data_IF_672115727596
#
_entry.id   IF_672115727596
#
_cell.length_a   1.000
_cell.length_b   1.000
_cell.length_c   1.000
_cell.angle_alpha   90.00
_cell.angle_beta   90.00
_cell.angle_gamma   90.00
#
_symmetry.space_group_name_H-M   'P 1'
#
loop_
_entity.id
_entity.type
_entity.pdbx_description
1 polymer ?
#
# COMPACT_ATOMS: atom_id res chain seq x y z
N UNK A 1 -1.34 15.47 -1.73
CA UNK A 1 -2.66 14.45 -0.81
C UNK A 1 -2.36 13.37 -0.72
N UNK A 2 -1.40 12.06 -2.00
CA UNK A 2 -1.14 10.86 -2.03
C UNK A 2 -0.38 10.58 -0.69
N UNK A 3 0.17 11.56 -0.62
CA UNK A 3 2.29 11.14 0.57
C UNK A 3 1.28 11.68 1.34
N UNK A 4 0.10 12.89 1.73
CA UNK A 4 -0.77 13.22 2.90
C UNK A 4 -1.56 11.62 3.39
N UNK A 5 -2.06 10.66 2.27
CA UNK A 5 -2.99 9.87 2.48
C UNK A 5 -1.88 8.44 3.30
N UNK A 6 -0.74 8.68 2.20
CA UNK A 6 0.09 7.44 3.38
C UNK A 6 0.73 7.57 4.46
N UNK A 7 1.34 9.06 4.70
CA UNK A 7 1.30 9.46 6.01
C UNK A 7 0.52 8.97 7.23
N UNK A 8 -0.72 9.39 6.95
CA UNK A 8 -2.07 9.16 7.65
C UNK A 8 -2.02 7.83 7.83
N UNK A 9 -2.30 7.00 7.13
CA UNK A 9 -2.32 5.42 6.93
C UNK A 9 -0.95 4.76 8.00
N UNK A 10 0.14 5.13 7.86
CA UNK A 10 1.42 5.19 8.40
C UNK A 10 1.08 5.36 9.98
N UNK A 11 0.67 6.68 10.04
CA UNK A 11 0.80 7.25 11.89
C UNK A 11 -0.39 6.47 12.38
N UNK A 12 -1.27 6.05 11.74
CA UNK A 12 -2.64 4.97 12.52
C UNK A 12 -1.96 3.22 12.73
N UNK A 13 -0.98 3.04 11.08
CA UNK A 13 -0.46 1.56 11.93
C UNK A 13 0.59 1.70 12.34
N UNK A 14 1.49 2.44 12.89
CA UNK A 14 2.47 2.52 13.49
C UNK A 14 2.50 3.61 14.60
N UNK A 15 1.67 4.00 15.52
CA UNK A 15 1.41 5.23 16.15
C UNK A 15 2.92 5.41 17.18
N UNK A 16 2.61 6.82 17.08
CA UNK A 16 4.33 6.77 17.89
C UNK A 16 5.44 7.04 17.36
N UNK A 17 5.85 5.79 15.52
CA UNK A 17 6.79 6.12 14.76
C UNK A 17 6.54 7.25 13.64
N UNK A 18 5.35 7.67 13.28
CA UNK A 18 5.40 8.04 11.69
C UNK A 18 4.06 9.30 12.66
N UNK A 19 3.96 10.59 11.77
CA UNK A 19 3.26 11.20 12.63
C UNK A 19 3.69 12.68 13.83
N UNK A 20 2.59 12.95 14.60
CA UNK A 20 3.26 13.62 15.73
C UNK A 20 4.10 13.23 16.92
N UNK A 21 4.82 13.93 17.46
CA UNK A 21 6.10 13.16 18.27
C UNK A 21 5.65 12.88 19.73
N UNK A 22 4.57 13.79 20.03
CA UNK A 22 3.96 13.65 21.25
C UNK A 22 2.65 12.85 21.55
N UNK A 23 2.66 11.70 20.64
CA UNK A 23 1.74 10.22 21.29
C UNK A 23 2.31 9.52 22.31
N UNK A 24 1.19 9.90 23.33
CA UNK A 24 1.33 9.44 24.37
C UNK A 24 0.55 8.14 24.47
N UNK A 25 0.08 7.68 25.49
CA UNK A 25 -0.91 6.38 26.01
C UNK A 25 -2.47 7.17 26.29
N UNK A 26 -1.91 8.04 26.82
CA UNK A 26 -3.03 9.29 27.25
C UNK A 26 -3.86 9.73 26.15
N UNK A 27 -3.09 10.12 25.23
CA UNK A 27 -3.59 10.94 24.28
C UNK A 27 -3.87 10.03 22.86
N UNK A 28 -3.35 8.61 22.72
CA UNK A 28 -3.41 7.71 21.91
C UNK A 28 -4.90 7.94 20.66
N UNK A 29 -5.61 7.50 21.72
CA UNK A 29 -7.45 7.03 21.31
C UNK A 29 -7.62 8.54 20.50
N UNK A 30 -7.33 10.04 21.10
CA UNK A 30 -7.50 10.92 20.53
C UNK A 30 -6.90 11.85 19.00
N UNK A 31 -5.84 11.28 19.02
CA UNK A 31 -4.83 11.55 17.85
C UNK A 31 -4.79 10.48 16.64
N UNK A 32 -5.81 8.84 17.15
CA UNK A 32 -6.71 8.26 15.97
C UNK A 32 -7.75 8.72 15.61
N UNK A 33 -8.21 9.22 16.34
CA UNK A 33 -9.81 9.47 15.96
C UNK A 33 -9.37 10.76 14.86
N UNK A 34 -8.87 11.93 15.18
CA UNK A 34 -8.42 12.83 14.53
C UNK A 34 -7.86 12.53 13.05
N UNK A 35 -6.72 11.66 12.91
CA UNK A 35 -6.16 10.71 11.90
C UNK A 35 -6.94 10.09 11.02
N UNK A 36 -7.82 9.13 11.71
CA UNK A 36 -9.21 8.32 11.60
C UNK A 36 -9.76 9.51 10.14
N UNK A 37 -10.29 11.08 10.89
CA UNK A 37 -11.49 11.48 10.13
C UNK A 37 -10.85 12.54 9.03
N UNK A 38 -9.25 12.60 9.00
CA UNK A 38 -9.00 13.40 8.11
C UNK A 38 -8.56 12.04 6.81
N UNK A 39 -8.36 11.39 7.30
CA UNK A 39 -7.52 9.63 6.25
C UNK A 39 -8.73 9.25 5.17
N UNK A 40 -10.38 9.16 6.53
CA UNK A 40 -11.21 9.23 5.06
C UNK A 40 -11.24 10.11 4.47
N UNK A 41 -11.50 11.59 5.14
CA UNK A 41 -11.49 13.10 4.09
C UNK A 41 -10.85 13.18 3.34
N UNK A 42 -9.15 12.69 3.07
CA UNK A 42 -8.47 12.12 1.70
C UNK A 42 -8.40 10.86 1.05
N UNK A 43 -8.99 9.69 1.43
CA UNK A 43 -9.49 8.66 0.86
C UNK A 43 -10.94 9.24 -0.15
N UNK A 44 -11.96 9.61 0.35
CA UNK A 44 -12.96 10.00 -0.49
C UNK A 44 -12.49 10.65 -1.29
N UNK A 45 -11.92 11.77 -1.44
CA UNK A 45 -11.45 12.74 -2.24
C UNK A 45 -10.74 12.17 -3.72
N UNK A 46 -9.59 11.22 -3.13
CA UNK A 46 -8.72 10.60 -3.94
C UNK A 46 -9.61 9.24 -5.02
N UNK A 47 -10.15 8.85 -3.88
CA UNK A 47 -11.26 8.02 -4.65
C UNK A 47 -12.06 8.17 -5.74
N UNK A 48 -12.80 9.62 -5.64
CA UNK A 48 -13.33 9.81 -6.19
C UNK A 48 -12.68 10.21 -7.73
N UNK A 49 -11.85 11.07 -7.33
CA UNK A 49 -11.18 11.45 -8.89
C UNK A 49 -10.52 10.29 -9.57
N UNK A 50 -10.34 8.66 -9.03
CA UNK A 50 -9.54 8.16 -9.57
C UNK A 50 -10.65 7.41 -10.31
N UNK A 51 -12.21 7.08 -9.54
CA UNK A 51 -13.18 6.25 -10.13
C UNK A 51 -13.68 7.87 -11.57
N UNK A 52 -13.76 9.03 -11.29
CA UNK A 52 -13.44 10.18 -11.88
C UNK A 52 -13.11 10.23 -13.69
N UNK A 53 -11.48 9.58 -13.36
CA UNK A 53 -10.51 9.70 -14.16
C UNK A 53 -11.13 8.27 -14.59
N UNK A 54 -11.21 7.45 -14.66
CA UNK A 54 -11.94 6.02 -15.20
C UNK A 54 -12.45 6.04 -16.12
N UNK A 55 -14.28 7.02 -15.85
CA UNK A 55 -15.17 7.30 -17.12
C UNK A 55 -14.90 7.80 -18.24
N UNK A 56 -14.31 8.90 -18.16
CA UNK A 56 -13.96 9.71 -19.43
C UNK A 56 -15.08 10.10 -19.74
N UNK A 57 -16.25 10.59 -19.65
CA UNK A 57 -17.45 10.75 -20.19
C UNK A 57 -18.47 11.94 -19.32
N UNK A 58 -18.87 12.51 -20.35
CA UNK A 58 -19.58 13.51 -19.22
C UNK A 58 -20.87 13.32 -18.37
N UNK A 59 -20.48 13.43 -16.68
CA UNK A 59 -21.03 13.16 -16.07
C UNK A 59 -22.50 13.76 -15.93
N UNK A 60 -23.45 13.30 -15.41
CA UNK A 60 -24.85 13.96 -15.10
C UNK A 60 -24.82 13.84 -13.55
N UNK A 61 -25.30 14.65 -12.53
CA UNK A 61 -25.62 15.31 -11.45
C UNK A 61 -25.69 14.10 -10.45
N UNK A 62 -26.64 12.95 -11.07
CA UNK A 62 -26.95 11.77 -10.71
C UNK A 62 -25.39 11.16 -10.55
N UNK A 63 -24.81 10.59 -11.64
CA UNK A 63 -23.50 9.90 -11.70
C UNK A 63 -22.61 10.23 -10.33
N UNK A 64 -22.27 11.07 -10.67
CA UNK A 64 -21.57 12.37 -9.53
C UNK A 64 -21.84 11.86 -8.16
N UNK A 65 -23.41 11.75 -7.84
CA UNK A 65 -23.81 11.39 -6.51
C UNK A 65 -23.47 9.59 -6.60
N UNK A 66 -23.92 9.25 -7.52
CA UNK A 66 -23.51 7.57 -6.72
C UNK A 66 -21.91 7.57 -7.18
N UNK A 67 -20.63 8.69 -7.56
CA UNK A 67 -19.48 8.10 -7.53
C UNK A 67 -19.22 8.07 -6.38
N UNK A 68 -19.75 9.97 -5.73
CA UNK A 68 -19.11 10.07 -4.33
C UNK A 68 -19.92 8.72 -3.03
N UNK A 69 -21.01 8.42 -3.05
CA UNK A 69 -21.45 7.74 -2.27
C UNK A 69 -20.44 6.11 -2.41
N UNK A 70 -20.33 5.66 -3.81
CA UNK A 70 -19.16 4.69 -3.65
C UNK A 70 -17.79 5.48 -3.25
N UNK A 71 -17.68 5.95 -3.45
CA UNK A 71 -15.74 6.55 -2.84
C UNK A 71 -16.37 6.17 -1.41
N UNK A 72 -17.19 6.81 -1.02
CA UNK A 72 -17.55 6.90 0.94
C UNK A 72 -17.06 5.41 1.10
N UNK A 73 -18.21 4.51 0.26
CA UNK A 73 -18.38 3.24 1.19
C UNK A 73 -16.40 2.59 1.12
N UNK A 74 -16.02 2.67 -0.42
CA UNK A 74 -14.92 2.28 -0.10
C UNK A 74 -13.60 3.01 0.43
N UNK A 75 -14.22 3.96 1.23
CA UNK A 75 -13.02 4.53 2.11
C UNK A 75 -13.73 4.18 3.18
N UNK A 76 -14.61 3.79 3.80
CA UNK A 76 -15.11 3.20 4.91
C UNK A 76 -14.57 1.54 5.22
N UNK A 77 -14.61 1.11 3.77
CA UNK A 77 -14.15 -0.44 3.97
C UNK A 77 -12.67 -0.68 4.08
N UNK A 78 -11.92 0.35 3.71
CA UNK A 78 -10.79 0.58 4.00
C UNK A 78 -10.22 0.91 5.27
N UNK A 79 -10.54 1.54 5.68
CA UNK A 79 -10.23 2.37 7.35
C UNK A 79 -11.06 0.78 8.22
N UNK A 80 -11.96 0.42 7.93
CA UNK A 80 -12.41 -0.99 8.84
C UNK A 80 -11.35 -1.63 8.68
N UNK A 81 -10.80 -2.06 7.52
CA UNK A 81 -9.21 -2.95 7.36
C UNK A 81 -8.00 -2.57 7.80
N UNK A 82 -7.89 -1.50 8.25
CA UNK A 82 -6.41 -0.51 9.11
C UNK A 82 -6.24 -1.78 10.41
N UNK A 83 -7.14 -1.94 11.22
CA UNK A 83 -6.37 -2.93 12.28
C UNK A 83 -5.97 -4.42 11.92
N UNK A 84 -6.03 -4.66 10.62
CA UNK A 84 -5.84 -6.08 10.08
C UNK A 84 -4.68 -5.87 8.97
N UNK A 85 -4.89 -4.67 8.73
CA UNK A 85 -3.43 -4.28 7.74
C UNK A 85 -2.48 -3.77 9.03
N UNK A 86 -2.63 -2.99 10.36
CA UNK A 86 -1.98 -3.28 11.32
C UNK A 86 -1.23 -4.43 11.39
N UNK A 87 -1.94 -5.86 11.71
CA UNK A 87 -1.23 -6.79 12.71
C UNK A 87 -0.79 -7.52 11.65
N UNK A 88 -0.76 -7.44 9.76
CA UNK A 88 0.36 -8.42 9.32
C UNK A 88 1.33 -7.67 9.25
N UNK A 89 1.30 -6.19 8.73
CA UNK A 89 3.05 -5.06 8.65
C UNK A 89 3.18 -5.66 10.02
N UNK A 90 2.76 -5.62 11.23
CA UNK A 90 3.57 -6.34 12.57
C UNK A 90 4.28 -7.39 12.38
N UNK A 91 3.38 -8.35 11.62
CA UNK A 91 4.64 -9.42 11.02
C UNK A 91 5.41 -8.96 10.33
N UNK A 92 5.79 -8.66 9.38
CA UNK A 92 6.35 -8.17 8.28
C UNK A 92 7.60 -7.12 8.72
N UNK A 93 7.46 -6.52 9.74
CA UNK A 93 8.54 -5.52 10.93
C UNK A 93 9.32 -6.96 11.96
N UNK A 94 8.36 -8.19 11.80
CA UNK A 94 8.72 -9.61 13.04
C UNK A 94 9.92 -10.06 11.86
N UNK A 95 9.47 -10.34 10.62
CA UNK A 95 10.52 -11.22 10.19
C UNK A 95 11.41 -10.71 9.19
N UNK A 96 11.29 -9.21 9.02
CA UNK A 96 12.89 -8.37 8.99
C UNK A 96 13.44 -8.69 10.38
N UNK A 97 13.23 -7.96 11.69
CA UNK A 97 13.72 -8.51 12.64
C UNK A 97 15.09 -8.98 12.83
N UNK A 98 13.74 -10.13 13.14
CA UNK A 98 14.71 -11.99 13.00
C UNK A 98 15.50 -12.16 11.99
N UNK A 99 15.03 -11.79 10.93
CA UNK A 99 16.41 -12.29 9.67
C UNK A 99 17.44 -11.39 9.40
N UNK A 100 17.66 -9.98 9.96
CA UNK A 100 18.62 -9.41 9.98
C UNK A 100 19.11 -9.42 11.14
N UNK A 101 20.53 -10.17 11.38
CA UNK A 101 21.33 -10.28 12.79
C UNK A 101 22.41 -8.79 13.02
N UNK A 102 21.80 -7.85 12.06
CA UNK A 102 22.52 -6.38 12.46
C UNK A 102 21.14 -5.12 13.19
N UNK A 103 20.26 -5.69 12.98
CA UNK A 103 18.93 -5.16 13.30
C UNK A 103 19.15 -4.79 15.15
N UNK A 104 18.75 -3.80 15.72
CA UNK A 104 19.03 -3.37 16.98
C UNK A 104 17.70 -4.07 17.89
N UNK A 105 16.62 -3.20 16.96
CA UNK A 105 15.31 -3.65 17.77
C UNK A 105 14.83 -3.18 16.44
N UNK A 106 13.02 -3.53 16.56
CA UNK A 106 11.78 -3.21 15.44
C UNK A 106 11.70 -1.76 15.46
N UNK A 107 11.93 -1.25 16.08
CA UNK A 107 11.69 0.69 16.15
C UNK A 107 13.01 0.90 15.06
N UNK A 108 13.93 0.54 14.84
CA UNK A 108 14.68 0.77 13.95
C UNK A 108 14.56 -0.11 12.40
N UNK A 109 13.99 -1.33 12.18
CA UNK A 109 12.93 -1.81 11.36
C UNK A 109 12.36 -0.97 10.68
N UNK A 110 11.42 -0.42 11.38
CA UNK A 110 10.26 0.35 10.89
C UNK A 110 10.33 2.00 10.37
N UNK A 111 11.77 2.83 11.18
CA UNK A 111 12.26 3.99 11.29
C UNK A 111 13.24 3.85 9.82
N UNK A 112 14.05 3.10 10.07
CA UNK A 112 15.04 3.21 9.27
C UNK A 112 14.97 2.12 7.58
N UNK A 113 14.20 1.12 7.29
CA UNK A 113 14.44 0.42 6.49
C UNK A 113 13.30 0.93 5.36
N UNK A 114 13.92 0.62 4.30
CA UNK A 114 13.68 1.24 2.82
C UNK A 114 12.26 0.23 2.56
N UNK A 115 12.59 -1.42 2.73
CA UNK A 115 11.78 -2.44 2.40
C UNK A 115 10.60 -2.22 3.39
N UNK A 116 10.20 -2.02 4.62
CA UNK A 116 9.08 -1.77 4.89
C UNK A 116 8.58 -0.22 4.47
N UNK A 117 8.65 0.77 4.23
CA UNK A 117 8.58 1.58 3.46
C UNK A 117 7.88 1.23 2.33
N UNK A 118 8.11 0.17 1.65
CA UNK A 118 8.04 -0.61 0.30
C UNK A 118 6.72 -1.60 0.77
N UNK A 119 6.50 -1.92 1.45
CA UNK A 119 6.00 -3.08 1.61
C UNK A 119 4.68 -2.57 2.40
N UNK A 120 4.70 -1.29 2.87
CA UNK A 120 3.77 -0.60 3.76
C UNK A 120 2.88 0.04 2.78
N UNK A 121 3.80 0.33 1.48
CA UNK A 121 2.69 1.13 0.58
C UNK A 121 2.29 0.39 -0.49
N UNK A 122 2.44 -1.09 -0.76
CA UNK A 122 2.34 -2.34 -1.00
C UNK A 122 0.88 -2.64 -0.98
N UNK A 123 1.16 -2.73 0.73
CA UNK A 123 -0.30 -3.52 1.26
C UNK A 123 -1.45 -2.25 1.51
N UNK A 124 -1.16 -1.00 1.17
CA UNK A 124 -1.96 -0.15 1.09
C UNK A 124 -2.65 0.10 -0.08
N UNK A 125 -1.86 -0.13 -1.10
CA UNK A 125 -1.86 -0.49 -2.73
C UNK A 125 -3.10 -1.96 -3.17
N UNK A 126 -2.51 -2.54 -2.39
CA UNK A 126 -3.51 -3.63 -2.92
C UNK A 126 -4.63 -3.49 -1.64
N UNK A 127 -4.30 -3.14 -1.25
CA UNK A 127 -6.32 -3.01 -0.41
C UNK A 127 -7.05 -2.27 -1.11
N UNK A 128 -6.77 -0.83 -1.83
CA UNK A 128 -7.29 -0.11 -2.84
C UNK A 128 -7.32 -0.94 -3.82
N UNK A 129 -6.35 -1.74 -4.80
CA UNK A 129 -6.80 -2.50 -5.71
C UNK A 129 -7.97 -3.28 -5.22
N UNK A 130 -8.06 -4.46 -4.53
CA UNK A 130 -9.11 -5.31 -3.45
C UNK A 130 -10.58 -4.73 -3.96
N UNK A 131 -10.63 -3.22 -3.53
CA UNK A 131 -12.00 -2.32 -3.46
C UNK A 131 -12.27 -1.68 -4.46
N UNK A 132 -11.58 -1.85 -5.76
CA UNK A 132 -11.91 -2.10 -7.37
C UNK A 132 -11.40 -0.11 -7.43
N UNK A 133 -10.34 0.45 -6.59
CA UNK A 133 -10.12 1.86 -6.84
C UNK A 133 -9.23 1.65 -7.68
N UNK A 134 -9.29 3.08 -9.24
CA UNK A 134 -8.82 2.81 -10.27
C UNK A 134 -7.71 3.38 -10.45
N UNK A 135 -6.39 3.24 -10.68
CA UNK A 135 -5.15 4.53 -10.79
C UNK A 135 -4.51 4.51 -9.46
N UNK A 136 -4.93 4.83 -8.55
CA UNK A 136 -4.43 5.58 -7.21
C UNK A 136 -3.65 3.89 -6.62
N UNK A 137 -3.52 2.74 -6.77
CA UNK A 137 -2.94 1.83 -6.17
C UNK A 137 -1.87 1.76 -6.98
N UNK A 138 -1.52 2.09 -8.23
CA UNK A 138 -0.40 1.54 -9.03
C UNK A 138 0.60 3.17 -8.37
N UNK A 139 -0.28 4.55 -8.80
CA UNK A 139 0.49 5.09 -8.08
C UNK A 139 1.10 5.19 -6.80
N UNK A 140 0.66 4.91 -6.11
CA UNK A 140 1.03 4.76 -4.51
C UNK A 140 2.24 3.64 -4.54
N UNK A 141 2.42 2.64 -5.33
CA UNK A 141 3.42 1.68 -5.12
C UNK A 141 4.83 1.98 -5.96
N UNK A 142 4.30 3.06 -7.35
CA UNK A 142 5.09 3.63 -8.62
C UNK A 142 6.02 4.69 -7.06
N UNK A 143 5.43 5.57 -6.46
CA UNK A 143 5.85 6.15 -5.37
C UNK A 143 6.96 5.49 -4.27
N UNK A 144 6.58 4.88 -3.43
CA UNK A 144 7.42 3.72 -3.35
C UNK A 144 8.77 3.06 -3.82
N UNK A 145 8.77 2.38 -5.05
CA UNK A 145 9.67 2.10 -5.99
C UNK A 145 10.75 3.76 -6.09
N UNK A 146 9.85 4.61 -6.42
CA UNK A 146 11.12 5.91 -6.65
C UNK A 146 11.75 6.05 -5.59
N UNK A 147 11.00 5.74 -4.10
CA UNK A 147 11.81 6.16 -3.28
C UNK A 147 12.62 5.20 -2.60
N UNK A 148 12.60 3.74 -2.91
CA UNK A 148 13.43 2.62 -2.70
C UNK A 148 13.97 1.29 -3.09
N UNK A 149 13.64 2.37 -4.63
CA UNK A 149 14.40 1.19 -5.39
C UNK A 149 13.48 -0.07 -5.54
N UNK A 150 12.50 -0.63 -4.86
CA UNK A 150 11.67 -1.48 -4.94
C UNK A 150 10.39 -1.49 -5.30
N UNK A 151 10.34 -2.19 -6.35
CA UNK A 151 9.10 -2.49 -7.16
C UNK A 151 7.84 -3.14 -7.10
N UNK A 152 6.99 -2.77 -6.18
CA UNK A 152 5.86 -4.08 -5.68
C UNK A 152 4.42 -3.89 -6.91
N UNK A 153 4.25 -4.40 -7.46
CA UNK A 153 2.65 -4.06 -8.13
C UNK A 153 1.93 -4.61 -7.14
N UNK A 154 0.92 -3.78 -7.48
CA UNK A 154 -0.49 -3.84 -6.32
C UNK A 154 -1.27 -4.85 -6.49
N UNK A 155 -1.03 -5.42 -7.81
CA UNK A 155 -1.76 -6.94 -7.78
C UNK A 155 -1.44 -8.08 -7.26
N UNK A 156 -0.12 -7.91 -7.07
CA UNK A 156 0.80 -8.86 -6.27
C UNK A 156 -0.20 -9.83 -4.98
N UNK A 157 -0.24 -11.05 -4.86
CA UNK A 157 -0.34 -11.33 -3.42
C UNK A 157 0.56 -12.03 -2.69
N UNK A 158 0.64 -11.43 -1.74
CA UNK A 158 1.87 -11.72 -0.40
C UNK A 158 1.03 -12.06 1.05
N UNK A 159 1.48 -13.07 1.23
CA UNK A 159 1.25 -13.68 2.67
C UNK A 159 1.90 -12.76 3.49
N UNK A 160 2.14 -12.90 4.89
CA UNK A 160 2.32 -12.72 6.40
C UNK A 160 3.76 -12.92 6.46
N UNK A 161 4.67 -12.41 7.49
CA UNK A 161 5.98 -12.39 7.44
C UNK A 161 6.62 -12.54 6.25
N UNK A 162 6.17 -11.25 5.55
CA UNK A 162 7.14 -11.20 4.45
C UNK A 162 8.16 -10.09 4.96
N UNK A 163 9.61 -10.63 3.93
CA UNK A 163 10.78 -9.55 4.37
C UNK A 163 11.79 -9.45 2.96
N UNK A 164 11.83 -8.46 3.04
CA UNK A 164 12.92 -8.27 2.03
C UNK A 164 14.04 -7.53 2.57
N UNK A 165 15.29 -8.14 2.29
CA UNK A 165 16.60 -7.83 2.79
C UNK A 165 17.62 -6.33 1.16
N UNK A 166 18.13 -5.53 1.90
CA UNK A 166 18.79 -4.41 1.23
C UNK A 166 17.47 -3.65 0.07
N UNK A 167 16.98 -4.63 -0.45
CA UNK A 167 15.96 -4.50 -1.66
C UNK A 167 16.16 -3.61 -2.63
N UNK A 168 17.45 -2.84 -2.96
CA UNK A 168 17.18 -2.60 -3.99
C UNK A 168 16.90 -3.22 -5.60
N UNK A 169 16.72 -2.61 -6.63
CA UNK A 169 16.33 -3.48 -7.59
C UNK A 169 15.45 -4.94 -7.70
N UNK A 170 14.63 -5.03 -6.35
CA UNK A 170 13.90 -5.90 -6.77
C UNK A 170 12.55 -5.62 -7.39
N UNK A 171 11.81 -6.54 -7.90
CA UNK A 171 10.93 -6.49 -8.73
C UNK A 171 9.75 -7.62 -8.31
N UNK A 172 8.86 -7.32 -8.19
CA UNK A 172 7.27 -8.26 -7.98
C UNK A 172 6.84 -7.91 -8.71
N UNK A 173 6.14 -8.85 -10.30
CA UNK A 173 4.78 -8.06 -10.65
C UNK A 173 3.45 -8.75 -10.37
N UNK A 174 2.38 -8.35 -11.30
CA UNK A 174 0.91 -8.40 -10.50
C UNK A 174 0.52 -9.86 -10.09
N UNK A 175 1.03 -10.67 -11.28
CA UNK A 175 1.01 -12.14 -11.42
C UNK A 175 1.19 -13.06 -10.02
N UNK A 176 2.42 -12.00 -9.37
CA UNK A 176 2.82 -13.04 -8.72
C UNK A 176 2.12 -13.88 -7.33
N UNK A 177 2.08 -14.73 -6.57
CA UNK A 177 1.70 -15.16 -5.68
C UNK A 177 2.76 -15.45 -4.94
N UNK A 178 3.27 -14.81 -3.46
CA UNK A 178 4.34 -14.80 -2.41
C UNK A 178 3.49 -15.95 -1.17
N UNK A 179 4.06 -16.90 -0.48
CA UNK A 179 3.56 -17.65 0.63
C UNK A 179 3.62 -16.84 1.79
N UNK A 180 3.82 -17.46 3.02
CA UNK A 180 3.98 -16.59 4.35
C UNK A 180 6.00 -17.03 4.92
N UNK A 181 6.02 -16.10 5.03
CA UNK A 181 7.42 -16.57 5.88
C UNK A 181 8.61 -16.35 4.64
N UNK A 182 8.36 -15.68 3.73
CA UNK A 182 9.18 -15.70 2.42
C UNK A 182 10.40 -14.64 3.02
N UNK A 183 11.76 -14.59 2.33
CA UNK A 183 12.48 -13.80 2.58
C UNK A 183 12.85 -13.04 1.36
N UNK A 184 12.92 -12.34 0.38
CA UNK A 184 13.97 -11.99 -0.85
C UNK A 184 15.46 -11.05 0.03
N UNK A 185 16.20 -11.35 -1.07
CA UNK A 185 16.93 -9.94 -1.12
C UNK A 185 16.91 -9.43 -2.72
N UNK A 186 18.69 -8.17 -2.90
CA UNK A 186 18.46 -7.28 -3.58
C UNK A 186 18.15 -8.11 -5.19
N UNK A 187 17.92 -7.36 -5.87
CA UNK A 187 17.92 -7.66 -7.67
C UNK A 187 16.81 -9.05 -7.87
N UNK A 188 16.30 -9.79 -6.88
CA UNK A 188 15.35 -10.41 -6.95
C UNK A 188 13.92 -10.01 -8.05
N UNK A 189 14.12 -10.84 -9.12
CA UNK A 189 13.01 -10.78 -10.17
C UNK A 189 12.12 -11.62 -10.00
N UNK A 190 10.54 -11.50 -9.67
CA UNK A 190 9.67 -12.13 -9.57
C UNK A 190 8.20 -11.58 -10.67
N UNK A 191 8.17 -12.54 -11.89
CA UNK A 191 7.29 -12.00 -12.84
C UNK A 191 7.03 -12.95 -13.75
N UNK A 192 6.35 -12.34 -14.96
CA UNK A 192 6.35 -12.78 -16.07
C UNK A 192 7.42 -13.02 -16.97
N UNK A 193 7.99 -14.17 -17.32
CA UNK A 193 8.99 -14.65 -18.55
C UNK A 193 8.73 -14.38 -19.42
N UNK A 194 7.98 -14.27 -19.99
CA UNK A 194 7.30 -13.96 -21.45
C UNK A 194 5.74 -13.68 -21.03
N UNK A 195 5.56 -12.84 -21.85
CA UNK A 195 4.11 -12.35 -21.98
C UNK A 195 3.73 -13.04 -23.95
N UNK A 196 2.39 -13.39 -24.08
CA UNK A 196 1.52 -13.79 -24.94
C UNK A 196 1.27 -12.81 -25.79
N UNK A 197 1.25 -12.97 -27.53
CA UNK A 197 1.78 -11.56 -28.18
C UNK A 197 -0.07 -11.44 -29.10
N UNK A 198 -0.22 -10.62 -29.63
CA UNK A 198 -1.05 -10.43 -30.30
C UNK A 198 -0.77 -10.89 -31.89
N UNK A 199 -1.89 -10.82 -32.63
CA UNK A 199 -1.13 -10.81 -34.54
C UNK A 199 -0.26 -9.86 -34.88
N UNK A 200 -0.09 -8.68 -34.07
CA UNK A 200 0.95 -7.40 -35.00
C UNK A 200 1.90 -7.26 -33.58
N UNK A 201 2.30 -8.56 -33.21
CA UNK A 201 3.59 -8.87 -32.20
C UNK A 201 3.12 -8.06 -30.97
N UNK A 202 2.06 -7.20 -30.29
CA UNK A 202 2.20 -6.42 -29.09
C UNK A 202 1.98 -7.70 -27.86
N UNK A 203 2.38 -6.88 -26.79
CA UNK A 203 2.21 -8.15 -25.45
C UNK A 203 0.50 -7.95 -25.62
N UNK A 204 -0.42 -8.89 -25.01
CA UNK A 204 -1.66 -8.64 -25.16
C UNK A 204 -1.89 -8.11 -23.48
N UNK A 205 -3.13 -7.28 -23.11
CA UNK A 205 -3.45 -6.51 -21.96
C UNK A 205 -4.02 -7.02 -20.86
N UNK A 206 -4.46 -6.95 -20.18
CA UNK A 206 -5.22 -7.66 -19.07
C UNK A 206 -4.80 -8.93 -18.75
N UNK A 207 -3.69 -9.91 -19.16
CA UNK A 207 -3.47 -11.37 -18.80
C UNK A 207 -2.75 -11.30 -17.34
#
# INVERSE_FOLDING_TARGET
QLQELISLCRSLIFPGFYGLPDVSKENLLYHTGINTEKLFEVLVKQISAGLLFQKNTDHTDSDLKRLQESAEQKAIDFITFLPEMRRILSTDVTAMYNGDPAAQNKAEVILCYPAIRAICNYRIAHKLLELDVPLIPRIITEMAHSETGIDIHPGAVIGEYFAIDHGTGVVIGATSVIGNRVKLYQGVTLGARSFPLDENNNPIKGI
#
